data_IF_465205228680
#
_entry.id   IF_465205228680
#
_cell.length_a   1.000
_cell.length_b   1.000
_cell.length_c   1.000
_cell.angle_alpha   90.00
_cell.angle_beta   90.00
_cell.angle_gamma   90.00
#
_symmetry.space_group_name_H-M   'P 1'
#
loop_
_entity.id
_entity.type
_entity.pdbx_description
1 polymer ?
#
# COMPACT_ATOMS: atom_id res chain seq x y z
N UNK A 1 15.14 -21.22 4.08
CA UNK A 1 13.57 -21.12 3.70
C UNK A 1 13.09 -19.71 3.08
N UNK A 2 13.51 -18.65 3.69
CA UNK A 2 13.21 -17.20 3.45
C UNK A 2 12.90 -16.56 2.06
N UNK A 3 14.51 -17.05 1.39
CA UNK A 3 14.84 -16.66 -0.05
C UNK A 3 13.97 -17.21 -0.71
N UNK A 4 13.40 -18.32 -0.79
CA UNK A 4 12.10 -19.20 -1.97
C UNK A 4 10.70 -18.71 -1.74
N UNK A 5 10.79 -17.98 -0.28
CA UNK A 5 9.25 -17.45 -0.05
C UNK A 5 9.26 -16.05 -1.00
N UNK A 6 10.59 -15.50 -0.51
CA UNK A 6 10.73 -14.31 -1.27
C UNK A 6 10.57 -13.60 -2.55
N UNK A 7 11.26 -14.86 -3.41
CA UNK A 7 11.37 -15.05 -4.88
C UNK A 7 10.25 -15.31 -5.03
N UNK A 8 9.31 -16.35 -4.17
CA UNK A 8 7.57 -16.65 -4.97
C UNK A 8 6.54 -15.19 -4.65
N UNK A 9 6.99 -14.44 -3.21
CA UNK A 9 5.73 -13.43 -3.86
C UNK A 9 6.33 -12.23 -4.54
N UNK A 10 7.52 -11.94 -4.96
CA UNK A 10 7.92 -11.32 -5.92
C UNK A 10 7.47 -11.69 -7.04
N UNK A 11 7.75 -12.98 -7.26
CA UNK A 11 7.06 -13.37 -8.73
C UNK A 11 5.75 -13.21 -8.85
N UNK A 12 4.50 -13.42 -7.92
CA UNK A 12 3.53 -13.24 -7.52
C UNK A 12 3.34 -11.83 -8.02
N UNK A 13 3.88 -10.86 -7.54
CA UNK A 13 3.18 -9.62 -7.45
C UNK A 13 3.87 -9.46 -9.26
N UNK A 14 5.03 -9.62 -9.55
CA UNK A 14 5.07 -9.35 -11.25
C UNK A 14 3.67 -9.98 -12.05
N UNK A 15 3.54 -11.56 -11.57
CA UNK A 15 2.68 -11.75 -12.74
C UNK A 15 1.22 -11.44 -12.90
N UNK A 16 0.55 -10.87 -11.45
CA UNK A 16 -0.30 -9.90 -11.20
C UNK A 16 -0.63 -8.66 -11.83
N UNK A 17 0.59 -8.19 -12.31
CA UNK A 17 0.79 -6.95 -12.57
C UNK A 17 1.80 -5.90 -12.54
N UNK A 18 2.05 -6.03 -11.27
CA UNK A 18 3.50 -5.30 -10.91
C UNK A 18 4.52 -5.20 -11.31
N UNK A 19 4.93 -3.55 -11.96
CA UNK A 19 5.88 -3.49 -12.57
C UNK A 19 7.05 -3.46 -12.03
N UNK A 20 7.59 -4.04 -10.96
CA UNK A 20 8.01 -3.96 -9.91
C UNK A 20 7.98 -4.89 -8.38
N UNK A 21 8.68 -5.98 -7.65
CA UNK A 21 8.41 -6.21 -6.59
C UNK A 21 9.85 -6.10 -5.59
N UNK A 22 10.03 -6.29 -4.74
CA UNK A 22 10.41 -6.24 -3.73
C UNK A 22 10.49 -6.86 -2.48
N UNK A 23 11.31 -8.01 -1.48
CA UNK A 23 10.71 -7.67 -0.10
C UNK A 23 12.14 -7.23 0.49
N UNK A 24 11.37 -6.29 2.05
CA UNK A 24 12.44 -5.49 1.95
C UNK A 24 12.31 -5.75 3.74
N UNK A 25 13.49 -5.59 4.53
CA UNK A 25 13.00 -5.64 6.23
C UNK A 25 11.98 -4.31 6.38
N UNK A 26 11.12 -4.27 7.48
CA UNK A 26 10.57 -3.22 8.17
C UNK A 26 10.69 -2.70 8.59
N UNK A 27 12.41 -2.76 9.46
CA UNK A 27 13.30 -1.82 9.76
C UNK A 27 14.05 -0.60 8.87
N UNK A 28 13.78 -0.90 7.22
CA UNK A 28 14.02 -0.42 6.13
C UNK A 28 13.08 0.84 6.10
N UNK A 29 12.25 1.20 6.46
CA UNK A 29 10.80 1.13 6.08
C UNK A 29 10.90 3.07 6.66
N UNK A 30 11.26 4.40 6.32
CA UNK A 30 11.35 5.56 6.39
C UNK A 30 10.05 5.89 7.17
N UNK A 31 9.60 6.46 8.50
CA UNK A 31 8.05 6.63 8.70
C UNK A 31 8.19 8.09 8.84
N UNK A 32 7.19 9.10 8.82
CA UNK A 32 7.36 10.57 9.17
C UNK A 32 5.68 11.07 8.96
N UNK A 33 5.47 11.47 10.44
CA UNK A 33 4.10 11.81 10.81
C UNK A 33 3.65 13.13 10.03
N UNK A 34 4.84 13.76 9.29
CA UNK A 34 4.13 14.48 8.74
C UNK A 34 3.56 14.50 7.83
N UNK A 35 2.84 13.32 7.22
CA UNK A 35 2.47 12.93 6.40
C UNK A 35 0.98 13.03 6.71
N UNK A 36 0.44 13.28 8.23
CA UNK A 36 -0.63 13.05 8.63
C UNK A 36 -1.19 14.83 7.91
N UNK A 37 -0.54 15.63 8.30
CA UNK A 37 -0.75 17.02 8.31
C UNK A 37 -0.81 17.14 7.29
N UNK A 38 -0.16 16.83 5.58
CA UNK A 38 -0.56 16.53 4.75
C UNK A 38 -1.98 16.18 3.89
N UNK A 39 -2.22 15.22 4.46
CA UNK A 39 -3.41 14.51 4.54
C UNK A 39 -4.89 15.36 5.27
N UNK A 40 -4.20 15.90 6.14
CA UNK A 40 -5.17 17.38 6.66
C UNK A 40 -5.51 18.43 6.17
N UNK A 41 -4.32 18.84 5.00
CA UNK A 41 -4.45 19.30 3.86
C UNK A 41 -6.01 19.17 3.04
N UNK A 42 -6.01 17.75 2.80
CA UNK A 42 -6.77 17.49 1.88
C UNK A 42 -7.12 18.06 0.70
N UNK A 43 -6.00 17.91 0.00
CA UNK A 43 -5.60 18.12 -1.35
C UNK A 43 -6.09 16.88 -2.01
N UNK A 44 -6.21 15.82 -1.95
CA UNK A 44 -6.65 14.42 -2.59
C UNK A 44 -8.37 14.55 -2.13
N UNK A 45 -8.93 15.40 -1.29
CA UNK A 45 -10.63 15.26 -1.09
C UNK A 45 -11.22 14.23 -0.41
N UNK A 46 -10.11 13.28 -0.04
CA UNK A 46 -10.55 12.12 1.22
C UNK A 46 -10.60 11.85 2.35
N UNK A 47 -9.46 13.14 3.33
CA UNK A 47 -10.04 13.46 4.42
C UNK A 47 -11.46 13.57 5.16
N UNK A 48 -11.99 12.75 6.10
CA UNK A 48 -12.70 12.82 6.52
C UNK A 48 -14.22 12.13 5.90
N UNK A 49 -13.80 11.85 4.87
CA UNK A 49 -14.55 11.02 3.81
C UNK A 49 -14.28 9.22 3.63
N UNK A 50 -13.26 9.07 4.29
CA UNK A 50 -13.25 7.59 3.59
C UNK A 50 -12.83 6.88 5.26
N UNK A 51 -13.02 5.81 5.32
CA UNK A 51 -12.81 5.14 6.50
C UNK A 51 -11.30 4.50 6.82
N UNK A 52 -10.52 4.41 5.38
CA UNK A 52 -9.11 4.05 5.71
C UNK A 52 -8.16 5.10 5.04
N UNK A 53 -8.95 6.53 5.49
CA UNK A 53 -8.02 7.80 5.67
C UNK A 53 -7.90 8.40 6.70
N UNK A 54 -7.43 9.42 7.31
CA UNK A 54 -7.40 10.53 8.44
C UNK A 54 -8.76 11.01 8.58
N UNK A 55 -9.28 11.12 9.73
CA UNK A 55 -9.16 10.88 10.97
C UNK A 55 -9.28 9.26 11.00
N UNK A 56 -10.12 8.77 10.26
CA UNK A 56 -10.98 7.47 10.65
C UNK A 56 -10.09 6.43 10.51
N UNK A 57 -9.00 5.92 9.98
CA UNK A 57 -7.95 5.06 9.80
C UNK A 57 -7.01 4.66 11.27
N UNK A 58 -6.99 6.11 12.00
CA UNK A 58 -6.69 5.63 13.32
C UNK A 58 -5.30 6.89 13.29
N UNK A 59 -5.22 6.78 14.82
CA UNK A 59 -4.06 8.00 15.03
C UNK A 59 -3.06 7.26 14.80
N UNK A 60 -2.03 8.51 13.97
CA UNK A 60 -0.49 8.67 13.50
C UNK A 60 0.11 7.36 14.27
N UNK A 61 0.49 7.79 15.60
CA UNK A 61 1.49 7.16 16.41
C UNK A 61 1.09 5.45 16.80
N UNK A 62 -0.43 5.42 16.61
CA UNK A 62 -0.25 3.54 16.81
C UNK A 62 -0.12 3.39 15.81
N UNK A 63 -0.81 3.85 14.41
CA UNK A 63 -0.42 3.00 13.01
C UNK A 63 1.06 3.15 12.12
N UNK A 64 2.13 4.42 13.25
CA UNK A 64 3.37 3.92 12.64
C UNK A 64 4.35 3.00 13.36
N UNK A 65 3.72 2.90 15.05
CA UNK A 65 3.89 1.55 15.51
C UNK A 65 3.85 0.01 15.50
N UNK A 66 2.62 0.41 14.65
CA UNK A 66 1.93 -0.65 14.09
C UNK A 66 3.15 -1.59 12.94
N UNK A 67 3.31 -0.77 11.93
CA UNK A 67 4.68 -0.75 11.08
C UNK A 67 5.51 -1.53 11.81
N UNK A 68 6.02 -1.32 13.01
CA UNK A 68 7.48 -2.19 13.60
C UNK A 68 7.05 -3.57 14.37
N UNK A 69 5.46 -4.21 14.21
CA UNK A 69 4.95 -5.27 14.77
C UNK A 69 5.46 -6.28 13.30
N UNK A 70 6.21 -6.01 12.20
CA UNK A 70 5.88 -6.89 10.97
C UNK A 70 7.63 -7.01 10.86
N UNK A 71 7.97 -8.22 10.26
CA UNK A 71 9.56 -8.34 10.41
C UNK A 71 9.71 -7.89 8.67
N UNK A 72 8.70 -8.02 7.52
CA UNK A 72 9.45 -7.75 6.00
C UNK A 72 8.10 -7.18 5.41
N UNK A 73 7.92 -6.63 4.08
CA UNK A 73 7.36 -6.27 3.37
C UNK A 73 7.71 -6.53 2.02
N UNK A 74 6.64 -6.87 1.52
CA UNK A 74 6.75 -6.97 -0.35
C UNK A 74 6.01 -5.71 -0.55
N UNK A 75 7.22 -5.04 -1.41
CA UNK A 75 6.58 -4.18 -1.97
C UNK A 75 6.59 -4.10 -3.05
N UNK A 76 5.52 -3.06 -3.92
CA UNK A 76 5.15 -3.06 -5.27
C UNK A 76 5.05 -1.85 -6.03
N UNK A 77 5.30 -2.12 -6.93
CA UNK A 77 5.18 -0.74 -7.49
C UNK A 77 4.21 -0.86 -9.08
N UNK A 78 2.99 0.31 -9.74
CA UNK A 78 3.07 0.11 -10.70
C UNK A 78 3.50 1.75 -11.48
N UNK A 79 3.70 1.09 -13.11
CA UNK A 79 4.01 2.52 -13.96
C UNK A 79 2.93 2.51 -14.88
N UNK A 80 2.48 3.53 -15.38
CA UNK A 80 1.70 4.31 -16.39
C UNK A 80 2.11 5.02 -17.20
N UNK A 81 2.27 4.92 -18.28
CA UNK A 81 2.17 6.68 -19.46
C UNK A 81 1.12 7.22 -18.99
N UNK A 82 0.97 8.13 -19.37
CA UNK A 82 0.14 9.60 -19.33
C UNK A 82 0.57 10.19 -20.67
N UNK A 83 -0.48 11.03 -21.24
CA UNK A 83 -0.40 11.95 -22.22
C UNK A 83 0.49 13.12 -21.77
N UNK A 84 0.38 13.96 -20.84
CA UNK A 84 1.64 14.92 -19.95
C UNK A 84 1.30 14.60 -19.07
N UNK A 85 1.99 15.49 -18.06
CA UNK A 85 2.28 15.47 -16.83
C UNK A 85 1.39 15.88 -15.98
N UNK A 86 0.22 17.12 -16.71
CA UNK A 86 -1.17 17.51 -16.31
C UNK A 86 -2.41 16.23 -16.71
N UNK A 87 -2.13 15.24 -17.39
CA UNK A 87 -3.13 13.95 -17.29
C UNK A 87 -3.61 13.68 -15.80
N UNK A 88 -4.44 14.12 -15.73
CA UNK A 88 -5.15 13.80 -13.97
C UNK A 88 -5.94 13.05 -14.20
N UNK A 89 -6.87 12.74 -15.40
CA UNK A 89 -7.58 11.74 -15.88
C UNK A 89 -6.89 9.91 -16.41
N UNK A 90 -5.66 10.31 -16.92
CA UNK A 90 -5.24 8.93 -16.76
C UNK A 90 -4.27 8.39 -15.56
N UNK A 91 -4.04 9.73 -14.72
CA UNK A 91 -3.55 9.36 -13.35
C UNK A 91 -4.67 8.35 -12.64
N UNK A 92 -5.67 9.14 -12.55
CA UNK A 92 -6.49 8.05 -12.08
C UNK A 92 -7.38 7.06 -12.68
N UNK A 93 -7.34 6.84 -13.84
CA UNK A 93 -7.31 5.18 -14.04
C UNK A 93 -6.08 4.49 -13.86
N UNK A 94 -5.09 5.20 -13.87
CA UNK A 94 -3.30 4.22 -13.72
C UNK A 94 -3.83 3.76 -12.06
N UNK A 95 -4.09 4.74 -11.35
CA UNK A 95 -4.49 4.07 -9.79
C UNK A 95 -5.39 3.19 -9.93
N UNK A 96 -6.65 3.26 -10.37
CA UNK A 96 -7.75 1.82 -10.79
C UNK A 96 -7.45 0.60 -10.35
N UNK A 97 -6.02 0.66 -11.53
CA UNK A 97 -5.11 -0.58 -12.36
C UNK A 97 -4.63 -1.32 -11.12
N UNK A 98 -4.13 -0.45 -9.97
CA UNK A 98 -3.39 -1.16 -9.06
C UNK A 98 -4.32 -1.60 -7.86
N UNK A 99 -5.83 -1.73 -7.90
CA UNK A 99 -6.51 -2.20 -6.69
C UNK A 99 -6.49 -3.78 -7.25
N UNK A 100 -6.81 -3.99 -8.62
CA UNK A 100 -6.98 -5.83 -8.64
C UNK A 100 -5.54 -6.31 -8.12
N UNK A 101 -4.49 -5.76 -8.26
CA UNK A 101 -3.33 -6.29 -8.06
C UNK A 101 -3.28 -6.37 -6.52
N UNK A 102 -3.42 -5.34 -5.59
CA UNK A 102 -3.40 -5.14 -4.29
C UNK A 102 -4.60 -6.47 -3.97
N UNK A 103 -5.76 -6.72 -4.32
CA UNK A 103 -6.86 -7.47 -3.54
C UNK A 103 -6.43 -8.79 -4.25
N UNK A 104 -5.82 -9.11 -5.42
CA UNK A 104 -5.02 -10.74 -6.13
C UNK A 104 -4.01 -10.59 -4.49
N UNK A 105 -3.26 -10.26 -4.26
CA UNK A 105 -1.61 -9.98 -3.33
C UNK A 105 -2.77 -10.46 -1.71
N UNK A 106 -3.93 -10.16 -1.83
CA UNK A 106 -4.77 -9.94 -0.62
C UNK A 106 -5.25 -12.06 -0.26
N UNK A 107 -5.28 -12.63 -1.47
CA UNK A 107 -5.78 -13.96 -1.65
C UNK A 107 -4.61 -15.01 -1.81
N UNK A 108 -3.26 -13.96 -2.32
CA UNK A 108 -1.75 -14.74 -2.06
C UNK A 108 -1.90 -15.31 -0.76
N UNK A 109 -1.51 -13.92 -0.08
CA UNK A 109 -0.95 -13.44 1.47
C UNK A 109 -2.05 -14.63 2.57
N UNK A 110 -3.45 -14.73 2.02
CA UNK A 110 -4.20 -15.34 2.65
C UNK A 110 -4.05 -17.08 2.61
N UNK A 111 -3.89 -17.49 1.61
CA UNK A 111 -3.59 -18.95 0.87
C UNK A 111 -2.44 -19.23 1.83
N UNK A 112 -1.28 -18.37 2.29
CA UNK A 112 0.00 -18.65 2.92
C UNK A 112 -0.31 -19.15 4.10
N UNK A 113 -1.50 -18.46 4.99
CA UNK A 113 -1.75 -18.65 6.18
C UNK A 113 -0.99 -17.85 6.92
N UNK A 114 -0.17 -16.93 7.15
CA UNK A 114 0.48 -16.27 7.47
C UNK A 114 -0.09 -15.21 8.29
N UNK A 115 0.49 -15.22 9.55
CA UNK A 115 -0.45 -15.19 11.13
C UNK A 115 -0.67 -13.81 11.30
N UNK A 116 0.06 -13.02 10.88
CA UNK A 116 -0.26 -11.33 10.74
C UNK A 116 0.32 -10.73 9.77
N UNK A 117 -0.24 -9.90 9.01
CA UNK A 117 -0.74 -9.50 7.87
C UNK A 117 -1.18 -8.39 7.51
N UNK A 118 -0.47 -7.27 6.94
CA UNK A 118 -1.11 -5.92 7.04
C UNK A 118 -0.73 -5.28 5.20
N UNK A 119 -1.91 -4.99 4.69
CA UNK A 119 -1.84 -4.55 3.47
C UNK A 119 -2.20 -3.13 3.25
N UNK A 120 -1.54 -2.38 2.43
CA UNK A 120 -1.37 -0.57 2.24
C UNK A 120 -1.28 -0.60 0.67
N UNK A 121 -2.23 0.29 -0.20
CA UNK A 121 -2.25 0.87 -1.12
C UNK A 121 -1.69 1.73 -1.46
N UNK A 122 -2.16 2.47 -2.89
CA UNK A 122 -1.69 3.78 -2.95
C UNK A 122 -2.70 4.99 -2.93
N UNK A 123 -3.06 5.84 -1.89
CA UNK A 123 -3.77 6.68 -1.59
C UNK A 123 -5.25 5.78 -1.24
N UNK A 124 -6.18 6.87 -1.08
CA UNK A 124 -7.70 6.11 -0.65
C UNK A 124 -8.23 4.84 -0.84
N UNK A 125 -8.93 4.15 -0.07
CA UNK A 125 -9.20 3.23 -0.39
C UNK A 125 -10.14 3.13 -1.53
N UNK A 126 -9.69 2.49 -2.62
CA UNK A 126 -10.90 2.62 -3.77
C UNK A 126 -12.42 1.35 -4.20
N UNK A 127 -12.15 0.28 -3.16
CA UNK A 127 -13.35 -1.00 -2.99
C UNK A 127 -15.01 -0.21 -3.59
N UNK A 128 -14.76 0.66 -2.89
CA UNK A 128 -16.41 1.48 -3.12
C UNK A 128 -16.30 2.70 -4.52
N UNK A 129 -17.11 2.80 -5.05
CA UNK A 129 -17.24 3.82 -6.14
C UNK A 129 -17.63 5.22 -5.40
N UNK A 130 -18.38 5.13 -3.98
CA UNK A 130 -18.19 6.21 -2.84
C UNK A 130 -18.20 5.30 -2.04
N UNK A 131 -17.41 5.58 -0.48
CA UNK A 131 -17.44 5.26 0.50
C UNK A 131 -18.36 5.32 1.44
N UNK A 132 -18.98 4.41 2.29
CA UNK A 132 -19.96 4.86 3.18
C UNK A 132 -19.76 5.93 4.27
N UNK A 133 -18.88 5.74 4.72
CA UNK A 133 -18.74 7.11 5.16
C UNK A 133 -19.52 8.48 4.92
N UNK A 134 -19.19 8.57 3.70
CA UNK A 134 -20.17 9.71 3.33
C UNK A 134 -21.88 9.89 3.53
N UNK A 135 -21.93 8.75 3.65
CA UNK A 135 -23.43 8.48 4.20
C UNK A 135 -23.96 8.21 5.11
N UNK A 136 -22.68 7.86 6.39
CA UNK A 136 -22.65 7.55 8.04
C UNK A 136 -23.40 6.36 8.08
N UNK A 137 -23.15 5.66 6.97
CA UNK A 137 -23.26 4.06 7.13
C UNK A 137 -21.80 3.92 7.19
N UNK A 138 -21.91 2.15 7.96
CA UNK A 138 -20.65 1.20 8.32
C UNK A 138 -20.19 0.61 7.24
N UNK A 139 -18.73 0.53 7.18
CA UNK A 139 -18.21 0.36 5.48
C UNK A 139 -18.67 -1.30 5.26
N UNK A 140 -19.01 -1.34 4.17
CA UNK A 140 -19.41 -2.56 3.39
C UNK A 140 -18.28 -3.39 3.38
N UNK A 141 -17.35 -3.03 3.00
CA UNK A 141 -16.48 -4.07 2.77
C UNK A 141 -15.12 -4.59 3.75
N UNK A 142 -15.20 -4.18 4.76
CA UNK A 142 -14.61 -4.06 6.40
C UNK A 142 -13.37 -5.20 5.82
N UNK A 143 -13.36 -6.28 5.22
CA UNK A 143 -12.17 -7.48 4.85
C UNK A 143 -11.39 -7.06 3.46
N UNK A 144 -12.17 -5.90 2.92
CA UNK A 144 -11.07 -5.65 1.31
C UNK A 144 -10.82 -4.49 1.28
N UNK A 145 -11.30 -3.62 2.56
CA UNK A 145 -10.39 -2.00 2.69
C UNK A 145 -9.06 -2.02 3.00
N UNK A 146 -8.37 -0.98 2.56
CA UNK A 146 -7.13 -0.83 2.48
C UNK A 146 -6.77 0.25 2.64
N UNK A 147 -5.93 0.71 4.00
CA UNK A 147 -5.48 2.36 3.85
C UNK A 147 -3.91 2.71 3.19
N UNK A 148 -3.87 3.41 2.97
CA UNK A 148 -2.83 4.13 1.95
C UNK A 148 -1.34 4.13 2.77
N UNK A 149 -0.26 3.89 2.17
CA UNK A 149 1.17 4.06 2.93
C UNK A 149 0.91 5.62 3.76
N UNK A 150 1.20 6.43 2.60
CA UNK A 150 0.93 8.01 3.86
C UNK A 150 -0.10 8.10 4.90
N UNK A 151 -1.06 6.98 5.44
CA UNK A 151 -1.82 7.16 6.09
C UNK A 151 -1.34 6.71 7.37
N UNK A 152 -0.03 5.86 6.93
CA UNK A 152 0.69 5.19 8.18
C UNK A 152 1.77 6.12 8.14
N UNK A 153 2.10 6.77 7.72
CA UNK A 153 3.20 8.34 8.14
C UNK A 153 4.64 6.84 7.23
N UNK A 154 4.13 5.97 5.86
CA UNK A 154 5.19 6.04 5.28
C UNK A 154 5.69 6.19 4.25
N UNK A 155 7.15 6.94 3.87
CA UNK A 155 7.53 7.98 3.11
C UNK A 155 8.06 6.93 1.95
N UNK A 156 7.09 7.25 0.89
CA UNK A 156 6.51 6.13 -0.07
C UNK A 156 8.09 6.34 -1.53
N UNK A 157 9.31 7.73 -0.79
CA UNK A 157 10.39 7.95 -1.64
C UNK A 157 11.41 7.33 -1.06
N UNK A 158 11.69 7.02 0.29
CA UNK A 158 12.39 6.41 0.62
C UNK A 158 12.25 4.99 0.57
N UNK A 159 10.95 4.35 0.82
CA UNK A 159 10.61 3.54 0.61
C UNK A 159 10.84 2.48 -1.11
N UNK A 160 10.68 3.49 -2.01
CA UNK A 160 11.19 2.65 -3.62
C UNK A 160 12.76 2.57 -3.55
N UNK A 161 13.34 3.53 -2.96
CA UNK A 161 14.79 3.45 -2.67
C UNK A 161 15.01 2.41 -1.66
N UNK A 162 14.50 1.55 -1.14
CA UNK A 162 15.28 0.86 -0.07
C UNK A 162 14.46 -0.47 -0.62
N UNK A 163 13.84 0.03 -1.22
CA UNK A 163 13.40 -1.59 -2.24
C UNK A 163 14.33 -1.85 -3.65
N UNK A 164 15.26 -1.10 -3.58
CA UNK A 164 15.50 -0.94 -4.96
C UNK A 164 14.60 -0.06 -6.06
N UNK A 165 14.14 0.82 -6.04
CA UNK A 165 13.23 0.92 -7.08
C UNK A 165 13.47 2.58 -7.27
N UNK A 166 12.83 3.07 -8.83
CA UNK A 166 12.77 3.85 -8.93
C UNK A 166 11.33 4.93 -8.85
N UNK A 167 11.48 5.92 -7.75
CA UNK A 167 9.82 6.47 -7.51
C UNK A 167 9.69 7.27 -8.25
N UNK A 168 10.08 8.16 -9.61
CA UNK A 168 9.82 8.31 -10.71
C UNK A 168 10.38 7.51 -11.86
N UNK A 169 10.07 7.04 -13.12
CA UNK A 169 10.18 6.30 -13.68
C UNK A 169 9.88 6.77 -15.52
N UNK A 170 10.20 8.20 -15.54
CA UNK A 170 10.35 8.68 -16.89
C UNK A 170 9.21 9.83 -17.06
N UNK A 171 9.37 10.97 -18.00
CA UNK A 171 8.95 11.95 -18.63
C UNK A 171 7.31 11.31 -18.32
N UNK A 172 6.40 11.93 -18.11
CA UNK A 172 5.02 11.67 -18.38
C UNK A 172 4.65 10.08 -17.83
N UNK A 173 5.46 10.08 -16.99
CA UNK A 173 4.46 8.63 -16.14
C UNK A 173 3.99 9.00 -14.73
N UNK A 174 2.90 8.08 -14.68
CA UNK A 174 2.85 8.25 -12.93
C UNK A 174 3.06 6.57 -12.61
N UNK A 175 3.42 6.59 -11.30
CA UNK A 175 4.39 5.18 -10.27
C UNK A 175 2.87 5.25 -9.14
N UNK A 176 2.56 4.60 -8.66
CA UNK A 176 1.98 3.86 -7.49
C UNK A 176 2.63 3.03 -6.78
N UNK A 177 2.78 2.99 -5.72
CA UNK A 177 3.40 1.90 -5.01
C UNK A 177 1.91 1.50 -4.27
N UNK A 178 2.60 -0.36 -3.49
CA UNK A 178 1.64 -0.37 -2.19
C UNK A 178 2.57 -1.69 -1.73
N UNK A 179 2.18 -1.70 -0.39
CA UNK A 179 3.28 -2.89 0.02
C UNK A 179 2.24 -3.98 1.04
N UNK A 180 2.78 -5.26 1.03
CA UNK A 180 1.97 -5.89 2.11
C UNK A 180 3.13 -6.84 3.05
N UNK A 181 2.95 -6.09 4.44
CA UNK A 181 3.42 -6.24 5.71
C UNK A 181 3.33 -7.37 6.26
N UNK A 182 4.67 -8.17 6.79
CA UNK A 182 3.88 -9.77 7.18
C UNK A 182 5.40 -10.04 8.08
N UNK A 183 4.90 -10.95 8.91
CA UNK A 183 5.44 -11.94 9.82
C UNK A 183 6.21 -13.32 8.96
N UNK A 184 7.55 -14.06 8.93
CA UNK A 184 6.77 -15.47 8.54
C UNK A 184 6.73 -16.17 9.89
N UNK A 185 6.45 -17.19 9.79
CA UNK A 185 6.09 -18.08 10.96
C UNK A 185 7.24 -18.77 11.25
N UNK A 186 7.55 -18.26 12.86
CA UNK A 186 9.23 -18.32 13.21
C UNK A 186 9.08 -19.79 13.39
N UNK A 187 10.27 -20.53 12.63
CA UNK A 187 10.21 -22.15 13.24
C UNK A 187 10.29 -22.29 14.83
N UNK A 188 8.97 -22.74 14.84
CA UNK A 188 8.50 -23.37 16.35
C UNK A 188 9.52 -24.85 16.25
N UNK A 189 10.74 -24.84 16.20
CA UNK A 189 11.71 -25.82 16.74
C UNK A 189 12.65 -25.47 17.90
N UNK A 190 11.82 -25.81 19.16
CA UNK A 190 12.88 -25.52 20.21
C UNK A 190 11.89 -26.92 21.01
#
# INVERSE_FOLDING_TARGET
>A
MEDKLFLSLTDNALRLGAYRASVISTADIVLDRAFRDMCAANSCGMYGRCYMCPPDVGDIDMLMAQIGEYEYALVYQTVSELEDSYDFEGMIEAKKRTYPIAQSLRDVFSDMKLERVLHLCAGGCGVCKRCAKQTGEPCRFPGLAMPSLEAYGVNVSELARSAGMKYINGQNTVTYFGAVLFCTDGDENE
#
